data_IF_589533887733
#
_entry.id   IF_589533887733
#
_cell.length_a   1.000
_cell.length_b   1.000
_cell.length_c   1.000
_cell.angle_alpha   90.00
_cell.angle_beta   90.00
_cell.angle_gamma   90.00
#
_symmetry.space_group_name_H-M   'P 1'
#
loop_
_entity.id
_entity.type
_entity.pdbx_description
1 polymer ?
#
# COMPACT_ATOMS: atom_id res chain seq x y z
N UNK A 1 -13.82 20.15 0.03
CA UNK A 1 -12.41 19.29 1.01
C UNK A 1 -11.74 19.33 0.34
N UNK A 2 -10.72 19.30 0.39
CA UNK A 2 -8.97 19.69 -0.18
C UNK A 2 -8.84 18.12 -0.06
N UNK A 3 -8.52 17.29 -1.53
CA UNK A 3 -8.05 16.10 -1.79
C UNK A 3 -6.97 16.01 -1.08
N UNK A 4 -6.50 15.18 0.25
CA UNK A 4 -5.47 15.24 0.97
C UNK A 4 -4.60 14.03 0.07
N UNK A 5 -3.41 14.45 -0.62
CA UNK A 5 -2.55 13.88 -0.77
C UNK A 5 -1.70 12.77 -0.23
N UNK A 6 -1.80 11.19 -0.02
CA UNK A 6 -1.08 10.81 0.66
C UNK A 6 0.40 10.44 0.73
N UNK A 7 0.82 10.80 -0.89
CA UNK A 7 2.42 10.71 -0.86
C UNK A 7 2.84 11.88 -1.75
N UNK A 8 3.91 12.26 -1.51
CA UNK A 8 5.07 13.26 -2.02
C UNK A 8 6.07 12.54 -2.60
N UNK A 9 6.43 13.35 -4.18
CA UNK A 9 7.39 13.54 -4.60
C UNK A 9 9.01 13.42 -3.87
N UNK A 10 9.12 12.17 -4.22
CA UNK A 10 10.63 12.69 -3.47
C UNK A 10 12.39 12.18 -4.55
N UNK A 11 11.92 11.75 -5.68
CA UNK A 11 12.38 11.90 -6.48
C UNK A 11 12.29 12.15 -8.04
N UNK A 12 13.14 12.42 -8.93
CA UNK A 12 12.61 12.83 -10.51
C UNK A 12 13.07 10.84 -10.89
N UNK A 13 12.31 11.18 -12.28
CA UNK A 13 12.32 10.39 -13.20
C UNK A 13 13.55 9.87 -13.90
N UNK A 14 14.35 8.48 -13.45
CA UNK A 14 15.36 7.99 -13.95
C UNK A 14 15.07 7.56 -15.69
N UNK A 15 16.32 8.54 -16.78
CA UNK A 15 16.15 7.37 -17.54
C UNK A 15 16.52 6.21 -17.88
N UNK A 16 16.47 5.41 -19.31
CA UNK A 16 17.16 4.20 -19.40
C UNK A 16 18.66 4.61 -19.80
N UNK A 17 19.80 3.78 -18.42
CA UNK A 17 21.13 3.78 -18.91
C UNK A 17 21.58 2.49 -18.13
N UNK A 18 22.59 2.13 -18.95
CA UNK A 18 23.89 1.11 -18.08
C UNK A 18 22.82 -0.73 -18.30
N UNK A 19 22.45 -0.76 -19.40
CA UNK A 19 21.05 -1.77 -19.42
C UNK A 19 20.62 -2.01 -18.43
N UNK A 20 19.14 -0.95 -17.48
CA UNK A 20 18.32 -0.69 -16.52
C UNK A 20 17.50 0.13 -17.61
N UNK A 21 16.17 -0.42 -17.48
CA UNK A 21 14.76 0.40 -17.87
C UNK A 21 14.69 1.89 -17.17
N UNK A 22 14.38 2.50 -17.98
CA UNK A 22 13.42 3.75 -17.42
C UNK A 22 12.54 3.92 -16.85
N UNK A 23 12.67 4.43 -15.39
CA UNK A 23 11.59 4.64 -13.60
C UNK A 23 11.23 5.76 -13.76
N UNK A 24 10.05 5.51 -13.47
CA UNK A 24 9.27 6.57 -13.19
C UNK A 24 10.15 7.69 -11.98
N UNK A 25 9.21 8.97 -11.55
CA UNK A 25 9.42 9.33 -10.21
C UNK A 25 8.91 8.85 -8.87
N UNK A 26 9.70 9.01 -8.17
CA UNK A 26 9.88 8.42 -6.94
C UNK A 26 9.16 8.83 -5.50
N UNK A 27 7.85 8.24 -5.31
CA UNK A 27 7.21 8.57 -4.28
C UNK A 27 6.99 7.89 -2.66
N UNK A 28 6.67 8.58 -2.00
CA UNK A 28 6.78 8.37 -0.30
C UNK A 28 5.66 8.44 0.26
N UNK A 29 5.01 7.61 1.26
CA UNK A 29 4.30 7.87 1.94
C UNK A 29 3.94 8.97 2.90
N UNK A 30 3.36 9.67 3.44
CA UNK A 30 3.28 11.09 4.41
C UNK A 30 3.52 10.22 5.52
N UNK A 31 3.00 8.99 5.53
CA UNK A 31 3.38 8.59 7.25
C UNK A 31 4.35 7.30 7.33
N UNK A 32 5.42 7.46 6.06
CA UNK A 32 6.81 7.02 6.38
C UNK A 32 7.43 7.97 6.30
N UNK A 33 7.39 8.53 6.78
CA UNK A 33 8.73 9.80 7.82
C UNK A 33 9.89 9.69 8.05
N UNK A 34 9.74 8.71 8.84
CA UNK A 34 10.72 7.78 9.87
C UNK A 34 11.27 6.66 9.54
N UNK A 35 10.81 6.04 7.89
CA UNK A 35 10.53 4.69 7.58
C UNK A 35 9.08 4.09 7.82
N UNK A 36 8.90 2.56 7.27
CA UNK A 36 7.69 2.08 7.04
C UNK A 36 7.78 1.92 9.14
N UNK A 37 6.89 1.72 9.42
CA UNK A 37 6.51 1.24 10.91
C UNK A 37 7.06 -0.23 11.14
N UNK A 38 7.58 -0.64 12.15
CA UNK A 38 8.42 -1.91 12.34
C UNK A 38 6.75 -2.81 12.80
N UNK A 39 7.09 -4.37 11.46
CA UNK A 39 6.11 -4.92 12.19
C UNK A 39 5.70 -4.74 13.48
N UNK A 40 5.05 -5.20 13.98
CA UNK A 40 4.91 -5.57 15.41
C UNK A 40 4.90 -6.86 15.40
N UNK A 41 5.37 -7.28 16.91
CA UNK A 41 6.63 -8.37 17.25
C UNK A 41 5.26 -9.91 17.41
N UNK A 42 3.79 -9.33 17.49
CA UNK A 42 3.12 -10.04 17.75
C UNK A 42 1.96 -10.68 16.02
N UNK A 43 2.68 -10.33 15.23
CA UNK A 43 2.46 -10.24 13.74
C UNK A 43 3.86 -10.98 12.91
N UNK A 44 3.54 -12.62 12.62
CA UNK A 44 4.51 -13.35 12.52
C UNK A 44 4.18 -13.96 10.70
N UNK A 45 3.17 -13.11 10.51
CA UNK A 45 2.60 -13.57 8.76
C UNK A 45 1.88 -12.34 8.59
N UNK A 46 1.78 -12.55 6.94
CA UNK A 46 0.64 -11.75 6.28
C UNK A 46 -0.71 -11.65 6.78
N UNK A 47 -0.44 -13.29 7.10
CA UNK A 47 -2.29 -13.94 7.34
C UNK A 47 -2.41 -13.10 8.93
N UNK A 48 -1.56 -13.51 9.51
CA UNK A 48 -2.02 -12.55 11.19
C UNK A 48 -2.45 -11.05 11.02
N UNK A 49 -2.13 -10.36 10.38
CA UNK A 49 -2.26 -9.21 10.11
C UNK A 49 -3.36 -8.58 9.56
N UNK A 50 -3.73 -9.90 8.28
CA UNK A 50 -5.27 -9.70 7.48
C UNK A 50 -6.37 -10.14 9.01
N UNK A 51 -5.99 -11.57 9.43
CA UNK A 51 -7.19 -12.30 10.51
C UNK A 51 -7.44 -11.14 11.68
N UNK A 52 -6.23 -10.43 11.89
CA UNK A 52 -6.21 -9.41 13.07
C UNK A 52 -7.56 -8.23 12.29
N UNK A 53 -7.23 -7.76 11.53
CA UNK A 53 -7.80 -6.59 11.22
C UNK A 53 -9.11 -6.65 10.93
N UNK A 54 -9.61 -7.77 9.73
CA UNK A 54 -10.94 -8.57 10.14
C UNK A 54 -11.84 -8.56 11.45
N UNK A 55 -11.12 -8.72 12.80
CA UNK A 55 -11.14 -9.20 13.82
C UNK A 55 -11.53 -7.72 14.42
N UNK A 56 -10.66 -6.98 13.96
CA UNK A 56 -10.72 -5.51 15.12
C UNK A 56 -11.40 -4.34 14.00
N UNK A 57 -11.86 -4.82 12.99
CA UNK A 57 -13.00 -3.98 12.31
C UNK A 57 -14.21 -4.83 11.05
N UNK A 58 -14.92 -5.43 12.33
CA UNK A 58 -15.70 -6.80 11.23
C UNK A 58 -16.41 -5.72 10.20
N UNK A 59 -16.68 -4.16 10.76
CA UNK A 59 -17.77 -3.56 9.98
C UNK A 59 -17.30 -2.99 8.56
N UNK A 60 -15.81 -3.24 8.27
CA UNK A 60 -14.80 -2.16 7.25
C UNK A 60 -14.80 -3.65 6.50
N UNK A 61 -15.73 -3.75 5.50
CA UNK A 61 -15.44 -4.12 3.86
C UNK A 61 -13.86 -4.17 3.40
N UNK A 62 -13.02 -4.47 3.82
CA UNK A 62 -11.57 -3.72 3.58
C UNK A 62 -11.32 -5.09 2.02
N UNK A 63 -12.29 -6.30 1.91
CA UNK A 63 -12.37 -6.72 0.58
C UNK A 63 -13.28 -6.15 -0.31
N UNK A 64 -13.13 -5.39 -1.63
CA UNK A 64 -14.00 -5.77 -2.31
C UNK A 64 -14.95 -7.35 -2.81
N UNK A 65 -15.72 -7.08 -2.89
CA UNK A 65 -16.42 -8.24 -2.90
C UNK A 65 -16.37 -7.99 -4.90
N UNK A 66 -15.98 -9.40 -5.35
CA UNK A 66 -16.21 -9.44 -7.31
C UNK A 66 -17.81 -9.65 -7.30
N UNK A 67 -18.09 -8.43 -7.90
CA UNK A 67 -19.39 -8.44 -8.77
C UNK A 67 -19.60 -9.59 -9.42
N UNK A 68 -20.48 -11.16 -8.93
CA UNK A 68 -20.62 -12.05 -10.14
C UNK A 68 -21.25 -11.35 -10.80
N UNK A 69 -21.39 -10.68 -12.07
CA UNK A 69 -22.33 -10.76 -13.32
C UNK A 69 -22.42 -12.16 -14.59
N UNK A 70 -23.32 -12.66 -14.66
CA UNK A 70 -23.28 -13.60 -16.06
C UNK A 70 -22.80 -15.23 -15.12
N UNK A 71 -22.80 -15.42 -13.63
CA UNK A 71 -22.61 -16.66 -13.13
C UNK A 71 -21.62 -17.57 -13.74
N UNK A 72 -19.69 -16.63 -13.76
CA UNK A 72 -18.37 -17.16 -13.41
C UNK A 72 -17.57 -16.38 -12.99
#
# INVERSE_FOLDING_TARGET
MDKTAYTVKVGEATPAAGGRPAAGPVYRSIYAKDGLMRLPQEIHSPWDFFSGAVKKYPKNRMLGRRQVSDGK
#
